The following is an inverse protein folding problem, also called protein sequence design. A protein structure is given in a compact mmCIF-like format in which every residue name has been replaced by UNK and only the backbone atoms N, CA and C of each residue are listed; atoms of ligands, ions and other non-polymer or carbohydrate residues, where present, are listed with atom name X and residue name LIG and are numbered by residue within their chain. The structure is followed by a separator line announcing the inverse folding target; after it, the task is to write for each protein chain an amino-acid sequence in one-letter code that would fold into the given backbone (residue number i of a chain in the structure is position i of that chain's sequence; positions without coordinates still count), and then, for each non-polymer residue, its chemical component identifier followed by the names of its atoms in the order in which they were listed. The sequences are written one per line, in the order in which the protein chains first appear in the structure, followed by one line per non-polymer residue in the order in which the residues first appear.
data_IF_219105488080
#
_entry.id   IF_219105488080
#
_cell.length_a   1.000
_cell.length_b   1.000
_cell.length_c   1.000
_cell.angle_alpha   90.00
_cell.angle_beta   90.00
_cell.angle_gamma   90.00
#
_symmetry.space_group_name_H-M   'P 1'
#
loop_
_entity.id
_entity.type
_entity.pdbx_description
1 polymer ?
#
# COMPACT_ATOMS: atom_id res chain seq x y z
N UNK A 1 -19.08 9.84 -28.17
CA UNK A 1 -17.63 10.20 -28.35
C UNK A 1 -17.71 10.97 -26.78
N UNK A 2 -17.00 9.93 -25.94
CA UNK A 2 -16.09 10.24 -24.81
C UNK A 2 -15.53 11.66 -24.58
N UNK A 3 -15.42 12.63 -24.08
CA UNK A 3 -14.50 13.43 -23.46
C UNK A 3 -12.79 12.92 -23.30
N UNK A 4 -11.68 13.13 -23.97
CA UNK A 4 -10.88 12.86 -23.68
C UNK A 4 -10.72 12.99 -21.68
N UNK A 5 -9.83 12.01 -20.81
CA UNK A 5 -10.04 12.40 -19.10
C UNK A 5 -8.90 13.02 -19.69
N UNK A 6 -8.82 14.71 -18.86
CA UNK A 6 -7.64 15.10 -18.57
C UNK A 6 -7.02 15.10 -17.24
N UNK A 7 -5.86 14.24 -17.48
CA UNK A 7 -5.14 14.15 -16.54
C UNK A 7 -4.30 15.01 -15.54
N UNK A 8 -4.71 15.10 -14.42
CA UNK A 8 -3.85 16.13 -13.74
C UNK A 8 -2.49 16.74 -13.96
N UNK A 9 -2.03 17.66 -14.13
CA UNK A 9 -0.54 18.21 -14.25
C UNK A 9 -0.06 17.28 -12.86
N UNK A 10 1.01 17.13 -13.16
CA UNK A 10 2.35 16.55 -12.72
C UNK A 10 2.53 17.70 -11.22
N UNK A 11 2.53 18.94 -11.59
CA UNK A 11 2.32 20.18 -10.29
C UNK A 11 1.36 20.33 -9.49
N UNK A 12 0.46 19.93 -9.77
CA UNK A 12 -0.93 20.24 -8.68
C UNK A 12 -0.88 18.62 -8.23
N UNK A 13 -0.78 17.71 -8.91
CA UNK A 13 -0.55 16.14 -7.84
C UNK A 13 0.36 16.19 -7.09
N UNK A 14 1.64 17.28 -7.09
CA UNK A 14 2.83 17.13 -6.40
C UNK A 14 2.41 18.26 -4.73
N UNK A 15 1.78 19.22 -5.40
CA UNK A 15 1.08 20.39 -4.41
C UNK A 15 0.15 19.27 -3.47
N UNK A 16 -0.85 18.72 -3.78
CA UNK A 16 -1.72 18.16 -3.49
C UNK A 16 -1.38 17.16 -2.20
N UNK A 17 -0.30 16.48 -2.41
CA UNK A 17 0.62 15.17 -2.05
C UNK A 17 1.55 15.90 -0.70
N UNK A 18 2.00 17.17 -1.05
CA UNK A 18 2.72 18.12 -0.09
C UNK A 18 1.93 18.79 1.00
N UNK A 19 0.55 18.93 0.39
CA UNK A 19 0.18 19.37 1.97
C UNK A 19 -0.96 18.17 2.43
N UNK A 20 -1.41 17.23 1.97
CA UNK A 20 -1.52 16.02 2.72
C UNK A 20 -0.70 15.65 3.30
N UNK A 21 0.80 15.75 2.88
CA UNK A 21 2.09 14.95 4.19
C UNK A 21 2.05 16.50 5.13
N UNK A 22 2.30 17.40 5.00
CA UNK A 22 2.24 18.42 5.73
C UNK A 22 0.56 18.06 6.77
N UNK A 23 -0.24 18.47 6.51
CA UNK A 23 -1.89 17.64 7.52
C UNK A 23 -1.80 16.90 8.17
N UNK A 24 -0.75 15.83 7.56
CA UNK A 24 -0.72 14.01 8.38
C UNK A 24 0.99 14.57 9.31
N UNK A 25 1.65 15.51 9.67
CA UNK A 25 2.23 15.96 10.24
C UNK A 25 3.63 14.83 9.85
N UNK A 26 3.85 14.56 8.57
CA UNK A 26 5.22 13.92 7.76
C UNK A 26 6.05 14.75 8.11
N UNK A 27 6.24 16.24 8.02
CA UNK A 27 7.02 16.83 7.86
C UNK A 27 7.74 17.49 9.10
N UNK A 28 6.60 17.81 10.06
CA UNK A 28 7.14 18.15 11.66
C UNK A 28 6.04 17.09 12.43
N UNK A 29 6.35 16.32 12.34
CA UNK A 29 5.92 15.27 13.27
C UNK A 29 5.57 15.71 14.79
N UNK A 30 4.60 14.90 15.37
CA UNK A 30 3.74 15.47 16.42
C UNK A 30 4.63 15.32 17.85
N UNK A 31 5.14 15.84 18.84
CA UNK A 31 5.77 15.39 20.31
C UNK A 31 5.55 14.41 21.21
N UNK A 32 5.97 13.72 21.36
CA UNK A 32 5.65 12.68 22.40
C UNK A 32 4.35 12.82 23.22
N UNK A 33 3.61 11.45 23.14
CA UNK A 33 2.37 11.69 24.15
C UNK A 33 1.26 12.73 23.53
N UNK A 34 1.81 13.45 22.22
CA UNK A 34 0.63 14.65 22.17
C UNK A 34 -0.12 14.29 20.45
N UNK A 35 -1.34 14.04 20.69
CA UNK A 35 -2.17 13.87 19.30
C UNK A 35 -2.50 15.47 18.63
N UNK A 36 -3.25 14.78 17.22
CA UNK A 36 -3.71 15.80 16.29
C UNK A 36 -5.07 16.37 17.63
N UNK A 37 -4.72 17.33 17.94
CA UNK A 37 -6.19 18.66 17.79
C UNK A 37 -7.21 18.01 16.60
N UNK A 38 -8.71 19.03 16.96
CA UNK A 38 -9.74 18.55 16.36
C UNK A 38 -9.98 18.95 14.97
N UNK A 39 -9.03 19.65 14.89
CA UNK A 39 -8.85 20.94 13.70
C UNK A 39 -7.64 20.34 12.86
N UNK A 40 -6.61 20.20 13.25
CA UNK A 40 -5.97 18.97 12.72
C UNK A 40 -6.17 17.37 11.50
N UNK A 41 -6.79 16.98 12.97
CA UNK A 41 -7.86 15.70 12.84
C UNK A 41 -8.96 15.59 11.34
N UNK A 42 -9.45 17.24 11.88
CA UNK A 42 -10.49 17.53 10.85
C UNK A 42 -9.71 17.91 9.27
N UNK A 43 -8.75 18.73 9.25
CA UNK A 43 -8.39 19.48 8.13
C UNK A 43 -7.73 17.78 7.21
N UNK A 44 -7.21 17.15 7.49
CA UNK A 44 -6.42 15.77 7.12
C UNK A 44 -7.61 14.66 6.70
N UNK A 45 -9.20 14.67 7.47
CA UNK A 45 -10.02 14.04 6.98
C UNK A 45 -10.71 14.76 5.94
N UNK A 46 -10.85 15.87 6.21
CA UNK A 46 -12.15 16.14 5.15
C UNK A 46 -10.77 16.61 3.40
N UNK A 47 -9.20 16.65 3.67
CA UNK A 47 -8.72 16.48 2.48
C UNK A 47 -8.67 14.89 1.93
N UNK A 48 -8.87 13.85 2.77
CA UNK A 48 -8.77 12.51 2.25
C UNK A 48 -9.88 12.29 1.81
N UNK A 49 -11.18 12.69 2.22
CA UNK A 49 -12.74 12.74 1.39
C UNK A 49 -12.65 13.24 -0.18
N UNK A 50 -12.17 14.51 0.10
CA UNK A 50 -12.14 15.45 -0.76
C UNK A 50 -11.22 14.44 -2.42
N UNK A 51 -10.22 14.11 -1.95
CA UNK A 51 -10.00 12.84 -2.91
C UNK A 51 -10.56 11.97 -3.42
N UNK A 52 -11.72 11.07 -2.89
CA UNK A 52 -12.65 10.42 -3.05
C UNK A 52 -13.78 11.11 -4.11
N UNK A 53 -13.61 12.48 -4.08
CA UNK A 53 -14.63 12.99 -4.64
C UNK A 53 -14.09 12.96 -6.47
N UNK A 54 -12.75 13.49 -6.71
CA UNK A 54 -12.12 13.23 -7.52
C UNK A 54 -12.14 11.77 -8.66
N UNK A 55 -12.00 12.19 -10.10
CA UNK A 55 -12.51 11.27 -11.19
C UNK A 55 -11.79 10.15 -10.84
N UNK A 56 -12.47 8.79 -10.73
CA UNK A 56 -11.59 7.55 -10.71
C UNK A 56 -10.16 7.20 -11.54
N UNK A 57 -10.10 8.16 -12.78
CA UNK A 57 -8.68 7.99 -13.36
C UNK A 57 -7.69 9.07 -12.66
N UNK A 58 -7.92 10.41 -11.76
CA UNK A 58 -7.30 10.80 -11.43
C UNK A 58 -6.49 10.31 -10.15
N UNK A 59 -7.19 9.85 -9.31
CA UNK A 59 -6.86 9.30 -7.59
C UNK A 59 -5.83 8.16 -7.70
N UNK A 60 -5.24 7.62 -9.14
CA UNK A 60 -4.20 6.53 -8.83
C UNK A 60 -2.79 7.76 -8.90
N UNK A 61 -2.90 8.61 -9.32
CA UNK A 61 -1.91 9.39 -9.76
C UNK A 61 -1.35 10.12 -8.26
N UNK A 62 -2.48 10.58 -7.54
CA UNK A 62 -2.36 11.35 -6.33
C UNK A 62 -1.62 10.04 -5.35
N UNK A 63 -2.29 9.00 -5.38
CA UNK A 63 -1.67 7.68 -4.52
C UNK A 63 -0.27 7.40 -4.52
N UNK A 64 -0.26 6.89 -6.12
CA UNK A 64 1.50 7.05 -6.69
C UNK A 64 2.30 7.90 -6.38
N UNK A 65 2.09 9.43 -6.46
CA UNK A 65 2.76 10.47 -5.96
C UNK A 65 3.04 10.26 -4.32
N UNK A 66 2.43 10.03 -3.33
CA UNK A 66 2.32 9.97 -2.30
C UNK A 66 3.28 8.81 -1.73
N UNK A 67 3.22 7.14 -2.44
CA UNK A 67 4.21 6.29 -2.21
C UNK A 67 5.61 7.17 -2.86
N UNK A 68 5.75 7.92 -3.88
CA UNK A 68 7.14 7.70 -4.72
C UNK A 68 7.98 8.88 -3.30
N UNK A 69 7.01 10.15 -2.82
CA UNK A 69 7.26 10.93 -2.21
C UNK A 69 7.07 10.80 -0.82
N UNK A 70 6.27 10.48 -0.33
CA UNK A 70 6.28 10.60 1.33
C UNK A 70 6.14 9.45 1.98
N UNK A 71 5.97 8.01 1.46
CA UNK A 71 5.89 6.85 2.02
C UNK A 71 6.93 6.50 2.89
N UNK A 72 8.34 6.92 2.90
CA UNK A 72 9.18 6.51 3.61
C UNK A 72 9.40 7.26 4.96
N UNK A 73 9.18 8.89 4.56
CA UNK A 73 8.69 9.51 5.78
C UNK A 73 7.45 8.91 6.58
N UNK A 74 5.90 8.67 6.18
CA UNK A 74 4.78 7.96 6.90
C UNK A 74 5.31 7.20 7.37
N UNK A 75 6.15 6.25 7.11
CA UNK A 75 6.81 4.74 7.74
C UNK A 75 7.42 4.89 9.14
N UNK A 76 8.54 5.95 8.52
CA UNK A 76 9.20 6.55 10.08
C UNK A 76 8.20 7.13 11.22
N UNK A 77 7.58 8.09 10.34
CA UNK A 77 6.47 8.57 11.49
C UNK A 77 5.41 7.70 12.21
N UNK A 78 5.16 7.05 11.27
CA UNK A 78 4.09 5.89 11.97
C UNK A 78 5.08 4.75 12.96
N UNK A 79 6.14 4.60 12.95
CA UNK A 79 6.94 3.55 13.71
C UNK A 79 7.33 4.44 15.12
N UNK A 80 7.34 5.71 15.35
CA UNK A 80 7.31 6.72 16.67
C UNK A 80 6.21 6.68 17.31
N UNK A 81 4.72 6.85 16.76
CA UNK A 81 4.13 6.93 17.37
C UNK A 81 3.28 5.83 18.04
N UNK A 82 2.84 6.63 19.69
CA UNK A 82 1.94 5.75 20.44
C UNK A 82 0.50 5.63 20.18
N UNK A 83 0.16 4.38 20.23
CA UNK A 83 -1.40 3.59 20.31
C UNK A 83 -2.23 4.29 21.06
N UNK A 84 -1.88 4.58 22.11
CA UNK A 84 -2.18 4.79 23.20
C UNK A 84 -2.53 6.63 23.32
N UNK A 85 -1.63 6.91 23.16
CA UNK A 85 -1.52 8.43 23.38
C UNK A 85 -1.58 9.54 22.11
N UNK A 86 -1.35 8.49 20.74
CA UNK A 86 -1.36 9.55 19.76
C UNK A 86 -2.34 8.46 18.92
N UNK A 87 -3.52 8.22 19.42
CA UNK A 87 -4.43 7.36 18.53
C UNK A 87 -4.77 7.59 17.12
N UNK A 88 -5.21 8.98 17.04
CA UNK A 88 -5.53 9.88 15.92
C UNK A 88 -5.09 9.64 15.02
N UNK A 89 -3.14 10.26 15.65
CA UNK A 89 -2.38 9.92 14.23
C UNK A 89 -1.94 9.19 13.83
N UNK A 90 -2.16 7.67 14.58
CA UNK A 90 -1.42 6.73 14.41
C UNK A 90 -2.56 6.15 12.98
N UNK A 91 -3.98 6.10 13.66
CA UNK A 91 -4.88 5.63 12.96
C UNK A 91 -4.88 6.33 11.63
N UNK A 92 -4.45 8.05 11.33
CA UNK A 92 -4.40 8.32 10.19
C UNK A 92 -3.45 8.00 9.58
N UNK A 93 -2.58 7.97 9.82
CA UNK A 93 -1.14 7.00 9.51
C UNK A 93 -1.41 5.99 8.23
N UNK A 94 -2.14 4.60 9.26
CA UNK A 94 -2.91 3.53 8.46
C UNK A 94 -3.71 3.72 7.43
N UNK A 95 -4.69 4.53 7.63
CA UNK A 95 -5.76 5.24 6.67
C UNK A 95 -5.01 5.53 5.50
N UNK A 96 -4.11 6.48 5.55
CA UNK A 96 -3.25 6.78 4.49
C UNK A 96 -2.53 5.64 3.55
N UNK A 97 -1.88 4.73 4.42
CA UNK A 97 -1.92 3.53 4.11
C UNK A 97 -2.69 2.65 2.85
N UNK A 98 -3.35 2.64 3.67
CA UNK A 98 -4.73 1.63 3.35
C UNK A 98 -5.38 2.30 2.01
N UNK A 99 -4.97 3.54 1.78
CA UNK A 99 -5.77 4.10 0.68
C UNK A 99 -4.38 4.08 -0.48
N UNK A 100 -3.81 3.93 -0.28
CA UNK A 100 -2.38 3.44 -1.61
C UNK A 100 -3.19 2.73 -2.84
N UNK A 101 -2.45 2.68 -3.66
CA UNK A 101 -2.34 1.65 -4.63
C UNK A 101 -2.11 0.21 -4.37
N UNK A 102 -2.58 -0.59 -5.35
CA UNK A 102 -2.06 -2.04 -5.71
C UNK A 102 -0.77 -1.87 -6.17
N UNK A 103 0.24 -2.49 -5.47
CA UNK A 103 1.52 -2.52 -6.24
C UNK A 103 2.01 -3.23 -7.36
N UNK A 104 1.02 -3.83 -7.81
CA UNK A 104 1.19 -4.31 -9.36
C UNK A 104 0.76 -3.02 -9.83
N UNK A 105 0.40 -1.64 -9.46
CA UNK A 105 -0.09 -0.52 -10.24
C UNK A 105 1.17 0.73 -9.95
N UNK A 106 0.97 0.45 -8.75
CA UNK A 106 2.44 1.60 -7.93
C UNK A 106 3.47 0.85 -7.63
N UNK A 107 4.41 1.27 -8.84
CA UNK A 107 5.49 0.49 -8.57
C UNK A 107 6.74 0.87 -7.68
N UNK A 108 6.16 2.11 -6.79
CA UNK A 108 7.07 2.77 -5.80
C UNK A 108 6.86 2.33 -4.06
N UNK A 109 5.30 2.01 -4.16
CA UNK A 109 5.07 1.18 -3.16
C UNK A 109 5.64 -0.34 -2.89
N UNK A 110 5.17 -1.11 -4.10
CA UNK A 110 6.00 -2.39 -4.89
C UNK A 110 7.74 -2.35 -3.84
N UNK A 111 8.61 -1.71 -4.59
CA UNK A 111 10.03 -1.26 -4.53
C UNK A 111 9.75 -0.86 -2.75
N UNK A 112 9.37 -0.21 -2.21
CA UNK A 112 9.28 -0.03 -0.90
C UNK A 112 9.35 -1.57 0.27
N UNK A 113 7.97 -1.94 -0.13
CA UNK A 113 7.99 -3.25 0.53
C UNK A 113 8.87 -4.02 0.34
N UNK A 114 9.38 -3.93 -1.13
CA UNK A 114 10.81 -4.73 -1.30
C UNK A 114 12.48 -4.38 -0.85
N UNK A 115 12.15 -3.33 0.20
CA UNK A 115 13.31 -2.77 0.77
C UNK A 115 13.39 -2.66 2.19
N UNK A 116 15.04 -2.38 2.54
CA UNK A 116 14.94 -2.70 4.66
C UNK A 116 14.06 -1.67 5.15
N UNK A 117 13.47 -0.68 4.70
CA UNK A 117 12.26 0.35 4.97
C UNK A 117 11.19 -0.54 5.43
N UNK A 118 10.42 -1.78 4.65
CA UNK A 118 9.67 -2.21 5.14
C UNK A 118 10.05 -2.88 6.43
N UNK A 119 10.47 -3.34 6.73
CA UNK A 119 11.16 -4.17 8.41
C UNK A 119 10.59 -3.58 9.35
N UNK A 120 9.30 -5.10 9.98
CA UNK A 120 8.67 -4.29 11.10
C UNK A 120 7.38 -3.80 10.95
N UNK A 121 6.74 -2.73 9.78
CA UNK A 121 5.83 -2.11 8.86
C UNK A 121 4.72 -3.79 8.74
N UNK A 122 4.79 -4.55 8.37
CA UNK A 122 3.58 -5.63 8.30
C UNK A 122 3.33 -5.75 9.97
N UNK A 123 3.70 -6.13 10.71
CA UNK A 123 3.41 -6.20 12.23
C UNK A 123 3.21 -5.46 12.78
N UNK A 124 3.11 -3.96 12.90
CA UNK A 124 2.74 -2.47 12.83
C UNK A 124 1.02 -2.41 12.78
N UNK A 125 0.98 -3.13 11.12
CA UNK A 125 -0.06 -2.71 10.18
C UNK A 125 -0.84 -4.01 10.79
N UNK A 126 -0.33 -5.43 11.03
CA UNK A 126 -1.78 -6.10 11.48
C UNK A 126 -1.70 -6.59 12.96
N UNK A 127 -0.92 -5.77 13.69
CA UNK A 127 -1.05 -5.57 15.26
C UNK A 127 -2.26 -4.58 15.78
N UNK A 128 -2.24 -3.54 14.42
CA UNK A 128 -3.29 -2.75 14.85
C UNK A 128 -4.41 -2.97 14.60
N UNK A 129 -4.86 -3.65 13.83
CA UNK A 129 -5.93 -4.13 13.47
C UNK A 129 -6.28 -5.02 14.54
N UNK A 130 -5.57 -6.26 15.52
CA UNK A 130 -5.71 -6.89 16.71
C UNK A 130 -5.98 -5.97 17.49
N UNK A 131 -5.40 -5.04 18.39
CA UNK A 131 -5.60 -4.33 19.08
C UNK A 131 -6.60 -2.63 18.92
N UNK A 132 -7.12 -2.63 17.77
CA UNK A 132 -7.91 -1.70 17.50
C UNK A 132 -8.18 -0.60 17.02
N UNK A 133 -7.69 -0.43 15.71
CA UNK A 133 -7.10 0.87 15.50
C UNK A 133 -8.76 1.46 14.51
N UNK A 134 -8.52 2.93 14.97
CA UNK A 134 -10.03 3.70 14.27
C UNK A 134 -10.40 3.47 12.61
N UNK A 135 -11.56 3.10 12.22
CA UNK A 135 -11.77 2.73 10.67
C UNK A 135 -12.45 4.15 10.55
N UNK A 136 -11.85 5.22 9.79
CA UNK A 136 -11.78 6.28 9.04
C UNK A 136 -12.00 6.70 7.79
N UNK A 137 -13.28 6.84 7.39
CA UNK A 137 -13.46 7.09 6.03
C UNK A 137 -12.98 8.09 5.36
N UNK A 138 -12.45 7.34 4.23
CA UNK A 138 -13.23 6.83 3.58
C UNK A 138 -12.11 5.26 2.82
N UNK A 139 -11.50 4.78 4.43
CA UNK A 139 -10.94 3.90 4.56
C UNK A 139 -12.40 2.95 5.21
N UNK A 140 -11.84 1.77 5.33
CA UNK A 140 -12.45 0.83 5.98
C UNK A 140 -11.76 -0.53 6.40
N UNK A 141 -12.89 -1.42 7.51
CA UNK A 141 -12.33 -2.43 7.82
C UNK A 141 -11.01 -3.58 6.85
N UNK A 142 -11.80 -3.49 5.33
CA UNK A 142 -11.67 -4.19 4.63
C UNK A 142 -10.60 -3.44 3.47
N UNK A 143 -10.20 -2.07 4.19
CA UNK A 143 -9.42 -1.03 3.64
C UNK A 143 -7.98 -1.71 4.05
N UNK A 144 -8.14 -2.06 5.37
CA UNK A 144 -7.08 -2.41 5.99
C UNK A 144 -6.52 -3.82 5.78
N UNK A 145 -7.44 -4.74 5.65
CA UNK A 145 -7.30 -5.99 5.62
C UNK A 145 -6.78 -6.13 3.88
N UNK A 146 -7.14 -5.14 3.14
CA UNK A 146 -6.20 -5.43 1.82
C UNK A 146 -4.77 -5.49 2.06
N UNK A 147 -4.58 -3.81 2.68
CA UNK A 147 -3.37 -3.24 3.50
C UNK A 147 -2.27 -4.44 3.82
N UNK A 148 -3.14 -5.75 5.18
CA UNK A 148 -2.69 -6.34 5.31
C UNK A 148 -2.22 -7.33 4.63
N UNK A 149 -3.16 -7.83 3.24
CA UNK A 149 -2.90 -8.93 2.52
C UNK A 149 -1.29 -8.15 1.37
N UNK A 150 -1.67 -7.16 1.16
CA UNK A 150 -0.61 -6.42 0.38
C UNK A 150 0.12 -6.50 1.11
N UNK A 151 0.67 -6.44 2.27
CA UNK A 151 2.12 -6.62 3.10
C UNK A 151 2.57 -8.23 2.76
N UNK A 152 1.73 -9.23 3.55
CA UNK A 152 1.71 -10.43 3.11
C UNK A 152 2.32 -10.87 1.59
N UNK A 153 1.83 -10.44 0.81
CA UNK A 153 2.13 -10.41 -0.50
C UNK A 153 2.97 -10.57 -1.22
N UNK A 154 3.79 -8.82 -0.11
CA UNK A 154 4.38 -7.72 -1.44
C UNK A 154 6.08 -7.93 -0.70
N UNK A 155 6.16 -8.19 0.84
CA UNK A 155 7.21 -8.06 1.66
C UNK A 155 7.68 -9.57 1.31
N UNK A 156 9.13 -9.65 2.21
CA UNK A 156 9.73 -11.02 2.23
C UNK A 156 9.22 -11.47 3.32
N UNK A 157 8.75 -12.85 3.30
CA UNK A 157 8.57 -13.78 4.35
C UNK A 157 9.98 -13.85 5.40
N UNK A 158 10.94 -13.64 5.15
CA UNK A 158 11.95 -13.55 6.37
C UNK A 158 11.63 -12.58 7.08
N UNK A 159 10.89 -11.42 6.74
CA UNK A 159 10.94 -10.34 8.36
C UNK A 159 9.81 -11.07 9.24
N UNK A 160 9.03 -11.98 9.04
CA UNK A 160 8.58 -12.72 10.16
C UNK A 160 9.34 -13.66 10.74
N UNK A 161 9.05 -13.62 12.42
CA UNK A 161 9.56 -14.71 13.27
C UNK A 161 10.04 -16.41 12.70
N UNK A 162 8.65 -16.73 12.23
CA UNK A 162 8.57 -18.26 11.53
C UNK A 162 9.05 -18.51 10.13
N UNK A 163 9.29 -16.97 9.15
CA UNK A 163 9.53 -17.59 8.05
C UNK A 163 8.72 -17.82 7.08
N UNK A 164 7.50 -18.24 7.37
CA UNK A 164 6.44 -18.18 6.51
C UNK A 164 5.98 -17.28 5.81
N UNK A 165 5.89 -15.82 6.28
CA UNK A 165 5.16 -14.89 5.86
C UNK A 165 5.44 -13.25 6.62
N UNK A 166 5.50 -12.58 6.32
CA UNK A 166 6.09 -10.96 6.60
C UNK A 166 5.47 -10.89 7.99
N UNK A 167 4.49 -11.25 8.49
CA UNK A 167 3.71 -10.97 9.59
C UNK A 167 4.50 -11.64 10.82
N UNK A 168 4.57 -12.02 12.36
CA UNK A 168 4.65 -13.01 12.93
C UNK A 168 3.68 -13.78 13.20
N UNK A 169 4.36 -15.08 13.39
CA UNK A 169 3.21 -16.06 13.67
C UNK A 169 2.49 -15.94 14.94
N UNK A 170 2.71 -15.45 15.85
CA UNK A 170 1.76 -14.49 17.04
C UNK A 170 0.48 -13.65 16.93
N UNK A 171 0.97 -13.09 16.13
CA UNK A 171 0.28 -11.57 15.51
C UNK A 171 -0.88 -12.23 14.29
N UNK A 172 -0.44 -13.25 13.73
CA UNK A 172 -1.29 -13.72 12.48
C UNK A 172 -2.57 -14.93 13.22
N UNK A 173 -2.27 -15.29 14.27
CA UNK A 173 -2.50 -15.48 14.88
C UNK A 173 -4.05 -14.83 15.91
N UNK A 174 -3.34 -14.37 16.47
CA UNK A 174 -4.59 -13.34 17.02
C UNK A 174 -5.11 -12.63 15.52
N UNK A 175 -4.87 -12.35 14.82
CA UNK A 175 -5.43 -11.81 13.19
C UNK A 175 -6.46 -12.73 13.35
N UNK A 176 -6.25 -14.08 13.22
CA UNK A 176 -7.11 -15.01 12.80
C UNK A 176 -8.39 -14.93 13.63
N UNK A 177 -8.04 -15.30 14.99
CA UNK A 177 -9.09 -14.96 16.31
C UNK A 177 -9.64 -14.11 16.17
N UNK A 178 -9.37 -12.55 16.00
CA UNK A 178 -9.94 -11.50 15.93
C UNK A 178 -10.54 -11.90 14.42
N UNK A 179 -10.61 -11.73 13.46
CA UNK A 179 -11.05 -11.66 12.38
C UNK A 179 -12.20 -12.91 12.60
N UNK A 180 -12.71 -14.43 13.27
CA UNK A 180 -13.11 -14.93 12.92
C UNK A 180 -14.80 -14.61 14.04
N UNK A 181 -13.92 -13.70 14.62
CA UNK A 181 -15.08 -13.46 15.59
C UNK A 181 -15.50 -12.33 14.94
N UNK A 182 -14.90 -10.92 14.43
CA UNK A 182 -15.78 -10.44 13.96
C UNK A 182 -16.29 -10.17 12.12
N UNK A 183 -16.17 -11.57 11.76
CA UNK A 183 -16.61 -12.15 10.33
C UNK A 183 -18.31 -12.48 11.35
N UNK A 184 -18.27 -13.60 11.92
CA UNK A 184 -19.09 -14.22 12.22
C UNK A 184 -20.29 -12.96 13.16
N UNK A 185 -20.11 -11.74 13.96
CA UNK A 185 -20.87 -10.59 14.02
C UNK A 185 -21.64 -10.62 13.62
N UNK A 186 -23.32 -10.17 13.90
CA UNK A 186 -24.62 -10.15 13.33
C UNK A 186 -24.47 -8.93 12.55
N UNK A 187 -23.49 -7.85 12.78
CA UNK A 187 -23.72 -6.88 12.34
C UNK A 187 -22.39 -6.82 11.09
N UNK A 188 -21.65 -7.77 10.69
CA UNK A 188 -20.82 -7.97 9.43
C UNK A 188 -21.45 -8.10 7.97
N UNK A 189 -22.79 -8.35 8.11
CA UNK A 189 -23.80 -8.78 6.78
C UNK A 189 -23.58 -6.79 6.38
N UNK A 190 -23.70 -6.24 7.07
CA UNK A 190 -23.95 -4.59 7.13
C UNK A 190 -23.28 -3.77 6.56
N UNK A 191 -22.02 -4.20 6.50
CA UNK A 191 -20.34 -3.42 6.44
C UNK A 191 -20.59 -3.55 4.45
N UNK A 192 -20.57 -2.53 3.85
CA UNK A 192 -20.80 -2.57 2.12
C UNK A 192 -19.72 -3.88 1.63
N UNK A 193 -19.76 -4.25 0.41
CA UNK A 193 -19.48 -5.67 -0.08
C UNK A 193 -18.26 -5.57 0.06
N UNK A 194 -17.14 -4.36 -0.83
CA UNK A 194 -16.00 -4.37 -0.67
C UNK A 194 -14.93 -4.80 0.67
N UNK A 195 -15.76 -4.06 1.43
CA UNK A 195 -15.23 -4.02 3.26
C UNK A 195 -15.54 -6.05 3.85
N UNK A 196 -16.53 -6.67 3.12
CA UNK A 196 -16.70 -7.99 3.29
C UNK A 196 -15.94 -8.81 3.15
N UNK A 197 -15.47 -8.41 1.30
CA UNK A 197 -14.67 -9.34 0.51
C UNK A 197 -13.30 -9.66 0.82
N UNK A 198 -12.62 -8.24 1.23
CA UNK A 198 -11.61 -7.92 1.96
C UNK A 198 -11.35 -8.67 3.50
N UNK A 199 -12.43 -8.68 4.14
CA UNK A 199 -12.12 -9.41 5.58
C UNK A 199 -12.23 -10.67 5.19
N UNK A 200 -13.17 -11.17 4.46
CA UNK A 200 -13.19 -12.40 4.25
C UNK A 200 -11.75 -12.99 3.80
N UNK A 201 -11.07 -12.39 2.47
CA UNK A 201 -9.70 -12.76 1.71
C UNK A 201 -8.70 -12.72 2.72
N UNK A 202 -8.65 -11.98 3.68
CA UNK A 202 -7.24 -11.57 4.46
C UNK A 202 -7.36 -12.75 5.35
N UNK A 203 -8.43 -13.57 6.16
CA UNK A 203 -8.97 -14.75 6.73
C UNK A 203 -8.52 -15.68 6.04
N UNK A 204 -8.68 -16.10 5.07
CA UNK A 204 -8.66 -17.37 4.01
C UNK A 204 -6.94 -17.26 3.85
N UNK A 205 -6.40 -15.65 3.56
CA UNK A 205 -5.26 -15.91 3.03
C UNK A 205 -4.11 -16.10 4.47
N UNK A 206 -4.56 -15.64 5.43
CA UNK A 206 -3.93 -16.32 6.94
C UNK A 206 -3.99 -17.29 7.10
N UNK A 207 -5.35 -18.66 7.13
CA UNK A 207 -5.62 -19.49 7.23
C UNK A 207 -4.34 -20.58 5.74
N UNK A 208 -4.50 -20.23 4.74
CA UNK A 208 -3.42 -20.84 4.17
C UNK A 208 -2.62 -21.24 4.34
N UNK A 209 -1.59 -19.53 4.52
CA UNK A 209 -0.05 -19.71 4.94
C UNK A 209 -0.01 -20.49 6.78
N UNK A 210 -0.77 -20.58 7.54
CA UNK A 210 -0.68 -21.38 8.42
C UNK A 210 -0.65 -23.09 8.46
N UNK A 211 -2.08 -23.36 7.33
CA UNK A 211 -2.25 -24.11 7.12
C UNK A 211 -1.42 -25.16 6.21
N UNK A 212 -1.24 -24.70 4.84
CA UNK A 212 -0.54 -24.78 3.68
C UNK A 212 1.50 -25.32 3.77
N UNK A 213 1.26 -26.66 4.46
CA UNK A 213 2.75 -27.37 4.03
C UNK A 213 3.01 -27.14 2.50
N UNK A 214 4.31 -26.50 2.45
CA UNK A 214 4.96 -26.44 1.11
C UNK A 214 5.29 -27.55 1.18
N UNK A 215 6.42 -27.83 -0.17
CA UNK A 215 7.35 -29.09 -0.29
C UNK A 215 7.74 -29.06 0.88
N UNK A 216 8.47 -30.96 0.61
CA UNK A 216 8.91 -31.62 1.61
C UNK A 216 10.10 -30.87 2.18
N UNK A 217 11.30 -30.11 0.72
CA UNK A 217 12.23 -29.54 0.84
C UNK A 217 12.24 -28.16 0.39
N UNK A 218 11.07 -27.25 0.64
CA UNK A 218 10.16 -25.98 0.09
C UNK A 218 11.07 -25.06 1.31
N UNK A 219 10.96 -23.60 0.98
CA UNK A 219 11.58 -22.68 2.25
C UNK A 219 10.19 -22.52 2.98
N UNK A 220 9.96 -22.40 4.13
CA UNK A 220 8.91 -21.73 5.04
C UNK A 220 7.58 -21.08 4.25
N UNK A 221 8.31 -19.86 3.94
CA UNK A 221 8.03 -19.07 2.96
C UNK A 221 7.20 -19.67 1.82
N UNK A 222 7.27 -20.74 1.79
CA UNK A 222 6.66 -21.62 -0.45
C UNK A 222 5.54 -20.82 -0.76
N UNK A 223 4.46 -20.82 -0.09
CA UNK A 223 2.98 -20.46 -0.29
C UNK A 223 3.44 -18.67 -0.44
N UNK A 224 4.22 -17.75 0.49
CA UNK A 224 4.01 -16.17 0.36
C UNK A 224 4.96 -16.28 -0.87
N UNK A 225 6.19 -16.72 -1.49
CA UNK A 225 6.94 -16.61 -2.21
C UNK A 225 6.64 -17.01 -3.65
N UNK A 226 5.35 -18.20 -3.61
CA UNK A 226 4.73 -18.42 -4.87
C UNK A 226 3.59 -17.47 -5.24
N UNK A 227 3.08 -16.97 -4.35
CA UNK A 227 2.31 -15.41 -4.73
C UNK A 227 2.81 -15.00 -5.41
N UNK A 228 4.07 -13.87 -4.50
CA UNK A 228 4.63 -12.91 -5.15
C UNK A 228 5.16 -12.94 -6.46
N UNK A 229 5.87 -14.23 -6.91
CA UNK A 229 6.08 -14.58 -7.89
C UNK A 229 4.87 -14.49 -8.87
N UNK A 230 4.47 -14.79 -9.19
CA UNK A 230 3.25 -15.27 -9.87
C UNK A 230 2.34 -14.00 -9.99
N UNK A 231 2.32 -12.75 -9.30
CA UNK A 231 2.33 -11.50 -8.75
C UNK A 231 3.23 -10.72 -9.91
N UNK A 232 4.30 -10.76 -9.47
CA UNK A 232 5.38 -9.42 -10.32
C UNK A 232 5.35 -10.47 -12.30
N UNK A 233 5.66 -11.66 -12.24
CA UNK A 233 5.47 -12.02 -13.61
C UNK A 233 3.76 -11.31 -14.22
N UNK A 234 3.01 -10.88 -13.75
CA UNK A 234 1.79 -10.53 -14.27
C UNK A 234 1.81 -8.38 -14.37
N UNK A 235 3.06 -7.92 -14.03
CA UNK A 235 3.29 -6.80 -14.19
C UNK A 235 4.05 -6.08 -15.29
N UNK A 236 3.00 -5.71 -16.91
CA UNK A 236 3.87 -5.34 -18.02
C UNK A 236 4.69 -4.20 -17.42
N UNK A 237 6.03 -4.26 -18.43
CA UNK A 237 7.03 -3.44 -18.37
C UNK A 237 7.83 -3.78 -17.35
N UNK A 238 8.07 -5.29 -16.98
CA UNK A 238 8.73 -5.56 -15.80
C UNK A 238 10.08 -6.74 -16.52
N UNK A 239 9.87 -7.16 -17.35
CA UNK A 239 10.63 -7.97 -18.04
C UNK A 239 11.32 -7.78 -19.84
N UNK A 240 9.63 -7.08 -20.55
CA UNK A 240 9.66 -7.08 -21.40
C UNK A 240 9.48 -5.36 -21.93
N UNK A 241 9.27 -4.31 -23.01
CA UNK A 241 9.28 -3.49 -23.49
C UNK A 241 7.87 -3.26 -22.97
N UNK A 242 7.07 -2.20 -21.97
CA UNK A 242 5.94 -1.56 -22.14
C UNK A 242 5.36 -1.32 -22.77
N UNK A 243 5.87 -0.87 -24.08
CA UNK A 243 5.33 -0.39 -25.15
C UNK A 243 4.70 -1.48 -26.13
N UNK A 244 5.45 -2.23 -26.52
CA UNK A 244 5.60 -3.30 -28.04
C UNK A 244 5.90 -4.81 -27.40
N UNK A 245 6.03 -5.24 -25.84
CA UNK A 245 5.88 -6.37 -25.37
C UNK A 245 7.44 -7.46 -25.98
N UNK A 246 7.97 -6.37 -26.51
CA UNK A 246 9.68 -7.31 -26.87
C UNK A 246 10.16 -7.34 -25.71
N UNK A 247 10.51 -9.05 -25.92
CA UNK A 247 11.64 -8.72 -24.43
C UNK A 247 13.14 -8.04 -24.80
N UNK A 248 13.96 -8.52 -25.74
CA UNK A 248 15.10 -7.78 -26.36
C UNK A 248 15.11 -6.46 -26.27
N UNK A 249 17.10 -6.24 -25.81
CA UNK A 249 17.47 -5.22 -25.31
C UNK A 249 16.90 -4.63 -24.75
N UNK A 250 15.88 -4.57 -23.74
CA UNK A 250 15.68 -3.89 -22.84
C UNK A 250 16.35 -2.76 -21.91
N UNK A 251 16.16 -1.73 -21.33
CA UNK A 251 16.90 -0.88 -20.89
C UNK A 251 15.86 -0.49 -19.55
N UNK A 252 15.85 -0.07 -18.85
CA UNK A 252 15.33 0.53 -17.39
C UNK A 252 15.03 2.03 -17.83
N UNK A 253 14.17 2.39 -17.38
CA UNK A 253 14.12 3.94 -18.12
C UNK A 253 14.98 4.47 -16.78
N UNK A 254 15.45 5.59 -16.97
CA UNK A 254 16.93 6.20 -16.30
C UNK A 254 16.23 6.87 -15.39
N UNK A 255 14.99 7.69 -15.28
CA UNK A 255 14.79 8.43 -13.65
C UNK A 255 14.75 7.40 -12.72
N UNK A 256 13.26 6.74 -12.95
CA UNK A 256 12.37 6.42 -12.10
C UNK A 256 12.80 4.58 -12.22
N UNK A 257 13.72 4.15 -13.33
CA UNK A 257 13.87 2.72 -13.18
C UNK A 257 12.87 1.73 -13.16
N UNK A 258 11.47 1.93 -12.99
CA UNK A 258 10.48 1.17 -12.58
C UNK A 258 9.48 0.49 -13.87
N UNK A 259 10.50 0.85 -15.50
CA UNK A 259 9.78 0.31 -16.22
C UNK A 259 11.13 0.27 -17.49
N UNK A 260 10.72 -0.91 -18.43
CA UNK A 260 11.74 -1.32 -19.15
C UNK A 260 11.33 -0.93 -20.34
N UNK A 261 12.11 -0.53 -21.75
CA UNK A 261 11.90 0.03 -22.79
C UNK A 261 13.10 -0.50 -24.01
N UNK A 262 12.25 -1.59 -24.97
CA UNK A 262 13.36 -1.60 -25.88
C UNK A 262 14.58 -0.64 -26.44
N UNK A 263 13.87 0.58 -26.41
CA UNK A 263 14.58 1.82 -26.95
C UNK A 263 13.57 3.07 -26.89
N UNK A 264 14.68 4.79 -27.14
CA UNK A 264 13.91 5.54 -27.49
C UNK A 264 12.37 6.16 -27.79
N UNK A 265 12.14 5.66 -29.05
CA UNK A 265 11.35 5.26 -29.84
C UNK A 265 9.77 4.97 -28.60
N UNK A 266 9.67 3.65 -28.08
CA UNK A 266 9.06 3.61 -27.23
C UNK A 266 9.13 4.24 -25.86
N UNK A 267 10.04 4.37 -24.92
CA UNK A 267 10.05 5.68 -24.44
C UNK A 267 9.31 7.00 -24.67
N UNK A 268 9.60 7.63 -25.88
CA UNK A 268 9.27 8.79 -26.42
C UNK A 268 7.58 8.65 -26.45
N UNK A 269 7.17 7.38 -26.98
CA UNK A 269 5.55 7.05 -26.72
C UNK A 269 4.92 7.04 -25.46
N UNK A 270 5.64 6.02 -24.63
CA UNK A 270 4.71 6.17 -23.30
C UNK A 270 5.04 7.22 -22.44
N UNK A 271 6.04 8.36 -22.90
CA UNK A 271 6.07 9.49 -22.29
C UNK A 271 5.22 10.45 -22.67
N UNK A 272 4.41 10.46 -23.85
CA UNK A 272 3.74 11.08 -24.24
C UNK A 272 2.33 10.89 -23.91
N UNK A 273 2.08 9.27 -23.44
CA UNK A 273 0.59 8.52 -23.33
C UNK A 273 0.50 8.82 -22.06
N UNK A 274 1.40 8.79 -21.22
CA UNK A 274 1.43 9.52 -19.16
C UNK A 274 2.35 9.24 -18.29
N UNK A 275 3.42 8.23 -18.81
CA UNK A 275 4.52 7.75 -18.04
C UNK A 275 5.24 9.25 -17.08
N UNK A 276 5.46 9.91 -17.80
CA UNK A 276 5.62 11.80 -17.17
C UNK A 276 5.26 12.29 -15.94
N UNK A 277 3.66 12.12 -16.02
CA UNK A 277 3.44 12.58 -14.81
C UNK A 277 3.10 11.06 -13.72
N UNK A 278 3.95 9.81 -13.54
CA UNK A 278 4.26 9.18 -12.69
C UNK A 278 5.44 8.73 -12.62
N UNK A 279 6.58 9.52 -13.31
CA UNK A 279 7.68 8.77 -13.37
C UNK A 279 8.59 9.93 -12.21
N UNK A 280 9.43 9.16 -11.35
CA UNK A 280 9.58 10.09 -9.94
C UNK A 280 11.00 9.55 -10.09
N UNK A 281 12.00 10.08 -9.45
CA UNK A 281 13.58 9.82 -8.94
C UNK A 281 13.48 8.89 -7.88
N UNK A 282 14.44 7.36 -7.51
CA UNK A 282 14.16 6.75 -6.93
C UNK A 282 14.70 7.34 -5.86
N UNK A 283 14.24 7.28 -4.27
CA UNK A 283 14.56 7.69 -3.31
C UNK A 283 14.71 6.76 -2.09
N UNK A 284 14.42 5.43 -2.76
CA UNK A 284 14.51 4.33 -1.65
C UNK A 284 16.27 3.96 -0.82
#
# INVERSE_FOLDING_TARGET
MSNPVRLPPLKETVGLVSLLAHNARLDNPLPANTDFTDDEFKEVQTQLNAFMVLPPSMRPYIYITFSAKELPTLVRVLRTLSRTTQRKAFSTLIQILSLLEDPKRDPYFRRFLRSPHAVGLPNIIADAFVQGVDWLRPSGPGHICSLIITTLQWCDPELGDDKRASVDASIRQALITKMTAFISAADFGRLDELQRIETQRLLGTLQSIDNMQGPPEGPPGWFMNHTYNWLIEGIPGQEECAVCMEEDHTSWCSRCKTVKYCGTACQTKDWKEGHKLRCFEVTL
#
